data_IF_946840533142
#
_entry.id   IF_946840533142
#
_cell.length_a   1.000
_cell.length_b   1.000
_cell.length_c   1.000
_cell.angle_alpha   90.00
_cell.angle_beta   90.00
_cell.angle_gamma   90.00
#
_symmetry.space_group_name_H-M   'P 1'
#
loop_
_entity.id
_entity.type
_entity.pdbx_description
1 polymer ?
#
# COMPACT_ATOMS: atom_id res chain seq x y z
N UNK A 1 27.92 -5.47 3.64
CA UNK A 1 28.96 -5.96 5.17
C UNK A 1 29.85 -7.38 4.14
N UNK A 2 31.28 -7.33 4.68
CA UNK A 2 31.93 -8.02 3.84
C UNK A 2 32.82 -8.57 5.26
N UNK A 3 32.53 -10.26 5.23
CA UNK A 3 33.02 -10.87 6.29
C UNK A 3 34.40 -12.19 5.92
N UNK A 4 35.66 -11.89 6.62
CA UNK A 4 36.96 -12.07 6.52
C UNK A 4 36.44 -13.87 6.93
N UNK A 5 36.05 -15.20 6.24
CA UNK A 5 35.95 -16.21 6.28
C UNK A 5 37.17 -16.66 7.15
N UNK A 6 38.12 -16.46 5.57
CA UNK A 6 39.70 -17.35 6.05
C UNK A 6 40.83 -16.27 5.59
N UNK A 7 42.07 -15.83 6.35
CA UNK A 7 43.06 -15.10 4.97
C UNK A 7 44.29 -15.95 6.19
N UNK A 8 45.38 -15.88 5.73
CA UNK A 8 46.83 -16.46 5.83
C UNK A 8 47.49 -16.08 7.24
N UNK A 9 46.59 -15.10 8.08
CA UNK A 9 46.97 -14.54 8.81
C UNK A 9 46.31 -15.88 10.65
N UNK A 10 44.89 -16.49 9.49
CA UNK A 10 44.51 -17.22 10.71
C UNK A 10 44.42 -19.01 10.85
N UNK A 11 46.47 -18.80 10.50
CA UNK A 11 47.04 -20.07 10.21
C UNK A 11 46.33 -21.04 8.82
N UNK A 12 46.75 -22.56 9.47
CA UNK A 12 46.86 -23.43 8.19
C UNK A 12 45.43 -23.87 8.28
N UNK A 13 44.09 -23.99 7.26
CA UNK A 13 42.83 -24.17 7.32
C UNK A 13 42.68 -25.79 8.02
N UNK A 14 43.78 -26.40 8.11
CA UNK A 14 43.54 -27.79 8.24
C UNK A 14 44.01 -27.93 10.05
N UNK A 15 44.49 -26.69 10.29
CA UNK A 15 44.85 -27.07 11.81
C UNK A 15 45.24 -25.17 12.27
N UNK A 16 44.05 -24.46 12.65
CA UNK A 16 44.28 -22.80 12.92
C UNK A 16 45.25 -22.33 13.96
N UNK A 17 45.56 -22.90 14.92
CA UNK A 17 46.50 -22.98 16.06
C UNK A 17 47.82 -22.84 15.93
N UNK A 18 47.93 -22.80 14.45
CA UNK A 18 49.85 -23.20 14.19
C UNK A 18 49.85 -21.26 13.59
N UNK A 19 50.22 -20.12 14.32
CA UNK A 19 50.33 -18.94 13.72
C UNK A 19 50.34 -18.58 11.81
N UNK A 20 51.19 -17.24 11.83
CA UNK A 20 50.70 -17.28 10.42
C UNK A 20 50.87 -18.34 9.24
N UNK A 21 50.05 -18.67 8.19
CA UNK A 21 49.83 -19.39 7.45
C UNK A 21 51.15 -19.17 6.41
N UNK A 22 52.49 -20.39 6.18
CA UNK A 22 53.59 -19.99 4.87
C UNK A 22 54.04 -20.95 4.15
N UNK A 23 52.82 -20.89 2.96
CA UNK A 23 53.05 -22.07 2.05
C UNK A 23 51.84 -21.74 1.07
N UNK A 24 51.60 -22.62 0.28
CA UNK A 24 50.68 -22.65 -0.71
C UNK A 24 49.36 -23.15 -0.39
N UNK A 25 48.30 -22.94 -0.46
CA UNK A 25 46.94 -22.90 0.14
C UNK A 25 47.03 -25.03 -0.22
N UNK A 26 46.34 -25.41 0.83
CA UNK A 26 46.78 -27.34 0.86
C UNK A 26 45.66 -27.65 -0.27
N UNK A 27 45.57 -28.54 -0.86
CA UNK A 27 44.98 -29.47 -1.55
C UNK A 27 43.94 -30.39 -0.70
N UNK A 28 42.66 -30.16 -1.10
CA UNK A 28 41.70 -30.51 -0.58
C UNK A 28 40.56 -29.64 -0.61
N UNK A 29 39.06 -30.38 -0.06
CA UNK A 29 37.81 -30.11 0.30
C UNK A 29 37.39 -29.34 1.39
N UNK A 30 37.55 -27.60 1.58
CA UNK A 30 37.17 -27.23 2.81
C UNK A 30 35.93 -26.24 2.71
N UNK A 31 35.63 -26.45 3.98
CA UNK A 31 33.91 -26.26 4.44
C UNK A 31 34.01 -24.77 5.56
N UNK A 32 33.53 -23.37 4.83
CA UNK A 32 33.58 -22.35 6.06
C UNK A 32 32.11 -21.97 6.33
N UNK A 33 31.62 -22.50 7.38
CA UNK A 33 30.46 -22.42 7.83
C UNK A 33 30.71 -20.52 8.28
N UNK A 34 29.66 -20.00 7.13
CA UNK A 34 29.51 -18.49 7.97
C UNK A 34 27.39 -18.05 7.86
N UNK A 35 27.67 -17.91 8.96
CA UNK A 35 26.00 -16.61 8.93
C UNK A 35 26.15 -15.73 8.48
N UNK A 36 25.00 -15.31 8.07
CA UNK A 36 24.87 -13.59 7.61
C UNK A 36 24.09 -13.09 9.00
N UNK A 37 24.75 -12.45 9.25
CA UNK A 37 24.21 -11.33 10.17
C UNK A 37 22.36 -10.95 10.07
N UNK A 38 21.44 -10.72 11.10
CA UNK A 38 20.44 -10.39 10.80
C UNK A 38 20.05 -9.21 10.33
N UNK A 39 19.34 -8.84 9.20
CA UNK A 39 18.91 -8.18 8.29
C UNK A 39 18.74 -6.95 8.89
N UNK A 40 18.98 -5.67 8.53
CA UNK A 40 18.19 -4.75 9.63
C UNK A 40 17.40 -4.26 9.45
N UNK A 41 16.32 -3.90 10.31
CA UNK A 41 14.94 -3.98 10.23
C UNK A 41 14.08 -2.48 9.36
N UNK A 42 15.57 -1.45 9.32
CA UNK A 42 15.12 -0.66 8.64
C UNK A 42 16.69 -0.14 7.82
N UNK A 43 16.28 0.96 6.87
CA UNK A 43 17.52 1.19 6.22
C UNK A 43 17.39 2.90 5.74
N UNK A 44 18.47 3.54 5.77
CA UNK A 44 18.53 4.94 5.13
C UNK A 44 18.47 4.95 4.06
N UNK A 45 17.69 6.18 3.77
CA UNK A 45 17.35 6.22 1.84
C UNK A 45 17.73 8.06 2.19
N UNK A 46 17.80 8.02 0.75
CA UNK A 46 18.14 10.02 0.59
C UNK A 46 16.96 10.78 0.73
N UNK A 47 16.15 11.42 0.90
CA UNK A 47 14.69 11.99 0.95
C UNK A 47 14.89 12.63 -0.27
N UNK A 48 14.11 12.77 -1.50
CA UNK A 48 14.24 13.34 -2.93
C UNK A 48 13.97 15.22 -2.54
N UNK A 49 13.54 15.81 -1.46
CA UNK A 49 13.61 17.13 -1.14
C UNK A 49 15.00 17.18 -0.90
N UNK A 50 16.00 17.76 -2.05
CA UNK A 50 16.86 18.15 -1.78
C UNK A 50 17.45 19.35 -0.75
N UNK A 51 16.02 20.24 -0.61
CA UNK A 51 16.04 21.60 0.42
C UNK A 51 16.22 21.06 1.50
N UNK A 52 15.38 19.89 2.33
CA UNK A 52 15.42 19.92 3.55
C UNK A 52 17.03 19.24 4.49
N UNK A 53 17.64 20.35 5.00
CA UNK A 53 18.47 19.81 5.79
C UNK A 53 19.03 18.38 6.46
N UNK A 54 18.26 17.74 6.54
CA UNK A 54 18.03 16.44 6.68
C UNK A 54 17.80 15.54 6.18
N UNK A 55 18.80 15.64 5.06
CA UNK A 55 18.45 14.39 3.47
C UNK A 55 18.04 13.24 3.39
N UNK A 56 17.59 12.32 4.63
CA UNK A 56 18.07 11.44 4.98
C UNK A 56 16.52 10.78 5.92
N UNK A 57 15.99 9.40 5.44
CA UNK A 57 14.74 9.39 5.64
C UNK A 57 15.02 7.53 6.25
N UNK A 58 14.55 7.15 7.40
CA UNK A 58 14.88 5.95 7.63
C UNK A 58 13.04 5.03 7.19
N UNK A 59 13.60 4.45 6.61
CA UNK A 59 12.32 3.04 5.94
C UNK A 59 12.35 2.28 6.46
N UNK A 60 11.20 1.09 6.24
CA UNK A 60 11.85 -0.47 7.14
C UNK A 60 12.63 -0.84 6.12
N UNK A 61 13.40 -2.08 6.26
CA UNK A 61 14.28 -2.91 5.15
C UNK A 61 13.51 -3.11 3.54
N UNK A 62 13.28 -2.81 2.80
CA UNK A 62 12.31 -3.52 1.59
C UNK A 62 12.03 -5.31 1.27
N UNK A 63 10.77 -5.25 1.00
CA UNK A 63 11.24 -7.02 0.46
C UNK A 63 12.20 -7.01 -1.21
N UNK A 64 12.51 -8.04 -1.60
CA UNK A 64 13.05 -7.78 -2.72
C UNK A 64 11.59 -7.90 -4.03
N UNK A 65 12.09 -6.72 -4.72
CA UNK A 65 11.11 -6.37 -5.75
C UNK A 65 11.25 -5.81 -7.06
N UNK A 66 10.31 -6.60 -7.75
CA UNK A 66 11.03 -6.14 -9.56
C UNK A 66 9.63 -5.49 -9.68
N UNK A 67 9.45 -4.51 -11.25
CA UNK A 67 8.54 -4.49 -11.28
C UNK A 67 9.14 -3.71 -13.22
N UNK A 68 8.63 -3.90 -14.22
CA UNK A 68 8.53 -3.41 -15.48
C UNK A 68 7.67 -2.90 -16.30
N UNK A 69 6.22 -2.82 -15.32
CA UNK A 69 4.93 -2.32 -16.31
C UNK A 69 4.71 -0.99 -17.02
N UNK A 70 5.67 -0.04 -16.36
CA UNK A 70 5.67 1.34 -17.08
C UNK A 70 6.55 1.42 -18.14
N UNK A 71 5.85 1.81 -19.00
CA UNK A 71 6.49 1.93 -20.63
C UNK A 71 7.73 2.86 -20.73
N UNK A 72 8.66 3.46 -19.73
CA UNK A 72 9.95 3.72 -19.57
C UNK A 72 10.30 3.47 -17.88
N UNK A 73 9.89 3.04 -16.87
CA UNK A 73 10.08 2.90 -15.60
C UNK A 73 10.53 1.51 -15.72
N UNK A 74 12.00 0.80 -15.11
CA UNK A 74 11.62 -0.13 -14.42
C UNK A 74 12.55 0.03 -13.19
N UNK A 75 12.08 -0.75 -11.95
CA UNK A 75 12.99 -1.14 -11.18
C UNK A 75 13.14 -2.29 -10.23
N UNK A 76 14.42 -2.96 -9.54
CA UNK A 76 14.77 -3.77 -8.79
C UNK A 76 15.62 -3.86 -7.35
N UNK A 77 14.93 -4.36 -6.50
CA UNK A 77 15.49 -4.34 -5.25
C UNK A 77 15.98 -5.68 -5.08
N UNK A 78 17.33 -5.57 -5.43
CA UNK A 78 17.73 -7.30 -5.26
C UNK A 78 18.79 -7.29 -4.25
N UNK A 79 18.67 -8.46 -3.70
CA UNK A 79 19.52 -9.04 -2.44
C UNK A 79 20.89 -9.60 -2.99
N UNK A 80 21.76 -9.29 -2.34
CA UNK A 80 23.21 -10.61 -3.44
C UNK A 80 23.85 -10.60 -1.80
N UNK A 81 24.19 -12.47 -1.44
CA UNK A 81 25.01 -12.58 -1.08
C UNK A 81 26.40 -12.85 -2.18
N UNK A 82 27.31 -12.58 -1.83
CA UNK A 82 28.91 -12.92 -2.89
C UNK A 82 29.88 -13.29 -1.94
N UNK A 83 30.27 -14.50 -2.55
CA UNK A 83 31.80 -14.89 -1.96
C UNK A 83 32.83 -14.48 -3.22
N UNK A 84 33.34 -13.79 -2.31
CA UNK A 84 34.75 -13.35 -2.76
C UNK A 84 35.80 -14.24 -2.41
N UNK A 85 36.53 -15.04 -3.36
CA UNK A 85 38.11 -15.63 -2.78
C UNK A 85 39.03 -14.66 -3.58
N UNK A 86 39.77 -13.79 -2.83
CA UNK A 86 40.86 -12.96 -3.04
C UNK A 86 42.32 -13.48 -3.20
N UNK A 87 43.21 -13.43 -4.16
CA UNK A 87 44.53 -14.13 -4.30
C UNK A 87 45.54 -13.70 -3.90
N UNK A 88 46.05 -13.27 -3.09
CA UNK A 88 47.33 -12.27 -2.52
C UNK A 88 48.87 -12.85 -3.94
N UNK A 89 48.52 -11.37 -4.71
CA UNK A 89 49.46 -11.72 -6.00
C UNK A 89 49.30 -10.80 -7.03
N UNK A 90 50.56 -10.88 -8.03
CA UNK A 90 50.57 -10.69 -9.34
C UNK A 90 49.28 -10.69 -10.11
N UNK A 91 48.46 -10.46 -10.40
CA UNK A 91 47.21 -10.55 -11.14
C UNK A 91 45.65 -10.78 -10.15
N UNK A 92 45.09 -9.64 -10.17
CA UNK A 92 43.52 -10.29 -9.35
C UNK A 92 42.65 -11.07 -10.22
N UNK A 93 42.97 -12.00 -10.13
CA UNK A 93 41.92 -13.16 -10.23
C UNK A 93 40.70 -13.35 -9.08
N UNK A 94 40.16 -12.38 -8.64
CA UNK A 94 39.12 -12.28 -8.29
C UNK A 94 38.04 -13.33 -8.41
N UNK A 95 37.46 -14.10 -8.19
CA UNK A 95 36.66 -15.20 -8.24
C UNK A 95 35.32 -14.52 -7.23
N UNK A 96 34.44 -13.88 -7.96
CA UNK A 96 33.02 -13.72 -7.19
C UNK A 96 32.35 -14.58 -7.90
N UNK A 97 31.19 -15.18 -6.47
CA UNK A 97 30.27 -15.73 -6.58
C UNK A 97 29.34 -15.29 -5.95
N UNK A 98 28.23 -14.42 -6.81
CA UNK A 98 27.24 -13.70 -6.18
C UNK A 98 25.94 -14.66 -6.50
N UNK A 99 25.31 -14.81 -5.21
CA UNK A 99 23.92 -15.41 -5.51
C UNK A 99 22.67 -14.48 -4.92
N UNK A 100 22.08 -14.11 -5.69
CA UNK A 100 20.53 -13.22 -5.97
C UNK A 100 19.84 -14.33 -4.49
N UNK A 101 19.44 -13.54 -3.65
CA UNK A 101 18.69 -14.11 -2.78
C UNK A 101 17.15 -12.97 -2.69
N UNK A 102 15.85 -13.82 -1.93
CA UNK A 102 14.80 -13.30 -2.51
C UNK A 102 14.20 -13.04 -0.68
N UNK A 103 14.11 -11.78 -0.34
CA UNK A 103 14.12 -11.46 1.26
C UNK A 103 12.32 -11.02 1.08
N UNK A 104 11.85 -11.66 1.88
CA UNK A 104 10.16 -11.03 1.85
C UNK A 104 9.81 -10.54 3.51
N UNK A 105 9.60 -9.57 3.95
CA UNK A 105 9.76 -9.79 5.64
C UNK A 105 8.38 -9.82 5.96
N UNK A 106 7.86 -10.31 6.46
CA UNK A 106 7.30 -11.35 7.35
C UNK A 106 6.62 -10.44 8.99
N UNK A 107 5.44 -10.12 8.67
CA UNK A 107 4.74 -9.43 9.47
C UNK A 107 3.35 -9.82 10.13
N UNK A 108 2.70 -10.06 11.36
CA UNK A 108 1.59 -10.38 11.73
C UNK A 108 0.88 -8.94 11.90
N UNK A 109 -0.72 -8.75 11.39
CA UNK A 109 -1.15 -8.04 11.55
C UNK A 109 -1.85 -7.73 13.20
N UNK A 110 -1.71 -6.76 13.50
CA UNK A 110 -2.25 -6.59 15.11
C UNK A 110 -3.88 -6.90 15.58
N UNK A 111 -4.29 -7.91 16.57
CA UNK A 111 -5.50 -8.25 16.54
C UNK A 111 -6.74 -6.79 16.86
N UNK A 112 -7.81 -6.76 16.16
CA UNK A 112 -8.31 -5.61 15.69
C UNK A 112 -9.39 -6.28 16.83
N UNK A 113 -9.50 -5.25 17.90
CA UNK A 113 -10.78 -5.12 19.06
C UNK A 113 -12.51 -4.38 17.69
N UNK A 114 -12.90 -5.23 17.70
CA UNK A 114 -14.20 -5.02 17.11
C UNK A 114 -14.87 -3.57 18.00
N UNK A 115 -14.58 -2.55 16.99
CA UNK A 115 -15.59 -1.14 17.75
C UNK A 115 -16.82 -0.72 17.26
N UNK A 116 -17.59 -0.28 17.49
CA UNK A 116 -18.98 0.18 16.60
C UNK A 116 -18.15 1.31 15.92
N UNK A 117 -18.48 1.66 14.43
CA UNK A 117 -18.55 3.13 13.96
C UNK A 117 -18.64 4.29 15.20
N UNK A 118 -17.69 5.22 14.92
CA UNK A 118 -18.04 6.22 15.64
C UNK A 118 -19.26 7.10 15.32
N UNK A 119 -19.94 7.69 16.26
CA UNK A 119 -21.07 8.84 15.94
C UNK A 119 -20.88 9.79 15.83
N UNK A 120 -21.23 10.86 14.55
CA UNK A 120 -20.78 11.65 14.09
C UNK A 120 -22.67 12.26 13.91
N UNK A 121 -23.05 12.66 15.02
CA UNK A 121 -24.21 13.26 14.62
C UNK A 121 -24.64 14.07 13.51
N UNK A 122 -23.60 15.05 13.50
CA UNK A 122 -23.53 16.06 12.26
C UNK A 122 -22.66 16.45 11.56
N UNK A 123 -22.41 17.29 10.34
CA UNK A 123 -21.27 17.33 8.90
C UNK A 123 -20.33 18.24 9.87
N UNK A 124 -20.41 18.79 10.80
CA UNK A 124 -19.04 19.93 11.21
C UNK A 124 -18.44 18.73 12.62
N UNK A 125 -18.83 17.69 12.76
CA UNK A 125 -18.00 16.99 13.54
C UNK A 125 -17.24 15.90 12.73
N UNK A 126 -17.05 16.04 10.96
CA UNK A 126 -16.26 15.30 9.84
C UNK A 126 -14.64 15.64 9.66
N UNK A 127 -14.25 15.22 10.18
CA UNK A 127 -12.89 15.33 10.31
C UNK A 127 -12.63 15.94 8.67
N UNK A 128 -11.57 16.99 8.71
CA UNK A 128 -11.19 17.84 7.19
C UNK A 128 -10.21 17.24 6.61
N UNK A 129 -9.17 16.02 7.51
CA UNK A 129 -8.02 15.25 6.82
C UNK A 129 -8.19 13.82 7.80
N UNK A 130 -7.76 12.73 6.92
CA UNK A 130 -7.41 11.67 7.48
C UNK A 130 -7.07 11.24 8.61
N UNK A 131 -7.98 10.93 9.93
CA UNK A 131 -7.48 10.88 11.35
C UNK A 131 -7.67 9.50 11.55
N UNK A 132 -7.54 9.19 12.79
CA UNK A 132 -8.40 8.11 13.87
C UNK A 132 -9.06 8.85 14.88
N UNK A 133 -10.34 8.01 15.01
CA UNK A 133 -10.99 8.43 16.29
C UNK A 133 -12.06 7.27 15.98
N UNK A 134 -12.42 7.07 17.54
CA UNK A 134 -13.00 5.45 17.91
C UNK A 134 -12.64 4.39 17.58
N UNK A 135 -11.07 4.64 17.15
CA UNK A 135 -10.53 2.50 16.87
C UNK A 135 -11.31 2.81 14.88
N UNK A 136 -11.06 3.78 14.67
CA UNK A 136 -11.45 4.05 12.96
C UNK A 136 -10.43 5.08 12.45
N UNK A 137 -9.55 4.74 11.49
CA UNK A 137 -9.30 5.24 10.34
C UNK A 137 -9.84 6.28 9.79
N UNK A 138 -10.51 7.16 9.54
CA UNK A 138 -11.29 8.49 9.05
C UNK A 138 -10.73 8.62 7.30
N UNK A 139 -11.26 8.61 6.28
CA UNK A 139 -11.06 8.67 5.51
C UNK A 139 -12.12 10.35 4.71
N UNK A 140 -12.43 11.63 4.65
CA UNK A 140 -12.94 12.38 4.02
C UNK A 140 -12.78 12.20 2.15
N UNK A 141 -13.95 12.50 2.00
CA UNK A 141 -14.13 12.92 0.21
C UNK A 141 -15.16 13.54 -0.07
N UNK A 142 -15.66 14.05 -1.52
CA UNK A 142 -16.54 14.91 -1.84
C UNK A 142 -16.64 15.33 -3.10
N UNK A 143 -17.34 16.09 -3.57
CA UNK A 143 -17.18 16.45 -4.75
C UNK A 143 -18.79 16.77 -5.49
N UNK A 144 -18.77 17.94 -6.35
CA UNK A 144 -19.93 18.61 -6.65
C UNK A 144 -20.17 17.12 -8.40
N UNK A 145 -21.70 17.58 -8.29
CA UNK A 145 -22.68 16.74 -9.37
C UNK A 145 -23.47 17.42 -10.12
N UNK A 146 -24.48 17.00 -10.70
CA UNK A 146 -25.89 16.93 -10.93
C UNK A 146 -26.53 16.01 -10.96
N UNK A 147 -27.91 15.99 -10.36
CA UNK A 147 -28.74 14.56 -10.51
C UNK A 147 -29.66 15.21 -11.21
N UNK A 148 -29.75 14.35 -12.73
CA UNK A 148 -30.80 15.12 -13.97
C UNK A 148 -30.40 16.43 -14.19
N UNK A 149 -31.10 17.50 -13.57
CA UNK A 149 -30.49 18.66 -14.16
C UNK A 149 -30.59 19.84 -12.52
N UNK A 150 -30.46 19.25 -11.31
CA UNK A 150 -30.01 19.71 -10.35
C UNK A 150 -28.25 19.65 -9.81
N UNK A 151 -28.10 20.77 -9.50
CA UNK A 151 -26.52 20.58 -9.04
C UNK A 151 -26.98 20.10 -7.41
N UNK A 152 -25.80 19.29 -7.08
CA UNK A 152 -25.67 18.36 -5.90
C UNK A 152 -24.18 18.80 -5.53
N UNK A 153 -24.25 18.67 -4.28
CA UNK A 153 -22.78 18.23 -3.44
C UNK A 153 -23.13 17.26 -2.08
N UNK A 154 -22.21 16.64 -2.67
CA UNK A 154 -22.01 15.25 -1.90
C UNK A 154 -20.85 14.73 -1.10
N UNK A 155 -21.01 14.75 -0.01
CA UNK A 155 -19.49 14.46 0.90
C UNK A 155 -19.30 13.36 1.95
N UNK A 156 -18.53 12.96 2.03
CA UNK A 156 -18.46 11.56 3.08
C UNK A 156 -17.41 11.12 3.27
N UNK A 157 -17.26 10.47 4.49
CA UNK A 157 -16.61 9.86 5.20
C UNK A 157 -16.30 7.80 4.75
N UNK A 158 -14.63 7.85 4.08
CA UNK A 158 -14.89 6.39 4.39
C UNK A 158 -14.26 6.14 5.85
N UNK A 159 -14.40 5.30 6.47
CA UNK A 159 -13.98 4.60 7.58
C UNK A 159 -13.12 3.06 7.53
N UNK A 160 -12.41 2.84 8.14
CA UNK A 160 -12.05 1.45 8.34
C UNK A 160 -11.49 1.16 9.84
N UNK A 161 -11.59 0.08 9.84
CA UNK A 161 -10.84 -0.04 11.20
C UNK A 161 -9.25 -0.55 11.65
N UNK A 162 -9.33 0.34 12.79
CA UNK A 162 -7.65 1.06 13.20
C UNK A 162 -6.82 -0.66 14.09
N UNK A 163 -5.86 -1.02 14.07
CA UNK A 163 -4.84 -0.47 12.61
C UNK A 163 -5.19 -0.92 11.18
N UNK A 164 -5.42 -0.56 10.46
CA UNK A 164 -5.59 -0.40 8.85
C UNK A 164 -4.85 -1.22 8.07
N UNK A 165 -4.38 -2.85 9.44
CA UNK A 165 -2.76 -3.46 8.60
C UNK A 165 -3.71 -4.56 8.75
N UNK A 166 -3.45 -5.68 7.44
CA UNK A 166 -4.27 -6.43 6.94
C UNK A 166 -3.54 -7.74 6.37
N UNK A 167 -3.70 -9.19 6.44
CA UNK A 167 -3.10 -9.86 5.91
C UNK A 167 -4.18 -10.91 4.54
N UNK A 168 -3.50 -11.70 3.87
CA UNK A 168 -4.48 -12.71 2.66
C UNK A 168 -5.63 -12.98 3.57
N UNK A 169 -6.47 -13.67 3.54
CA UNK A 169 -8.15 -14.31 3.70
C UNK A 169 -8.45 -13.03 4.81
N UNK A 170 -8.40 -12.45 5.15
CA UNK A 170 -9.13 -11.14 6.43
C UNK A 170 -9.73 -10.38 5.92
N UNK A 171 -11.07 -10.41 6.47
CA UNK A 171 -12.13 -9.33 6.08
C UNK A 171 -11.97 -7.87 6.56
N UNK A 172 -11.61 -7.25 5.40
CA UNK A 172 -11.50 -5.74 5.88
C UNK A 172 -13.04 -5.10 5.22
N UNK A 173 -13.32 -5.18 6.58
CA UNK A 173 -14.88 -4.32 6.79
C UNK A 173 -14.39 -2.75 7.11
N UNK A 174 -15.50 -2.37 6.44
CA UNK A 174 -15.62 -0.67 6.25
C UNK A 174 -17.16 -0.28 6.45
N UNK A 175 -17.11 1.06 6.48
CA UNK A 175 -18.19 1.81 6.79
C UNK A 175 -18.08 3.39 5.91
N UNK A 176 -18.79 3.95 5.65
CA UNK A 176 -19.21 5.10 4.41
C UNK A 176 -20.68 5.60 4.98
N UNK A 177 -20.04 6.19 5.22
CA UNK A 177 -20.72 7.79 5.56
C UNK A 177 -21.15 8.73 4.19
N UNK A 178 -21.95 8.94 3.92
CA UNK A 178 -22.71 10.13 2.78
C UNK A 178 -23.38 10.93 3.09
N UNK A 179 -23.21 12.40 2.85
CA UNK A 179 -23.85 13.62 3.18
C UNK A 179 -24.26 14.45 2.29
N UNK A 180 -25.49 15.06 2.03
CA UNK A 180 -25.99 15.90 1.06
C UNK A 180 -26.84 17.01 1.22
N UNK A 181 -26.84 17.94 1.05
CA UNK A 181 -28.25 18.40 0.82
C UNK A 181 -29.26 18.42 -0.25
N UNK A 182 -29.23 17.43 -0.63
CA UNK A 182 -30.32 16.65 -1.72
C UNK A 182 -30.49 15.13 -1.20
N UNK A 183 -31.71 15.71 -0.30
CA UNK A 183 -32.58 13.84 -0.15
C UNK A 183 -32.71 12.80 -1.33
N UNK A 184 -32.45 13.38 -2.48
CA UNK A 184 -33.17 12.71 -3.75
C UNK A 184 -31.46 11.96 -4.48
N UNK A 185 -30.60 13.02 -4.28
CA UNK A 185 -29.49 12.68 -4.17
C UNK A 185 -28.67 11.50 -3.55
N UNK A 186 -28.97 11.40 -2.30
CA UNK A 186 -28.64 10.21 -1.15
C UNK A 186 -29.34 9.23 -1.15
N UNK A 187 -30.86 9.17 -1.83
CA UNK A 187 -31.39 8.47 -2.38
C UNK A 187 -30.81 7.58 -3.45
N UNK A 188 -30.38 8.06 -4.60
CA UNK A 188 -29.14 7.82 -5.51
C UNK A 188 -28.67 7.00 -5.16
N UNK A 189 -27.25 7.95 -4.47
CA UNK A 189 -26.18 7.79 -4.12
C UNK A 189 -26.05 6.44 -3.34
N UNK A 190 -26.54 6.80 -2.09
CA UNK A 190 -26.75 5.81 -1.03
C UNK A 190 -26.91 4.52 -1.43
N UNK A 191 -27.54 4.19 -2.60
CA UNK A 191 -28.05 2.36 -3.04
C UNK A 191 -26.71 1.54 -2.75
N UNK A 192 -26.65 0.19 -2.08
CA UNK A 192 -25.42 -0.15 -2.16
C UNK A 192 -25.01 -1.12 -3.31
N UNK A 193 -25.73 -0.85 -4.79
CA UNK A 193 -25.54 -1.26 -6.06
C UNK A 193 -25.13 0.65 -6.77
N UNK A 194 -25.10 0.88 -6.26
CA UNK A 194 -23.82 2.43 -6.69
C UNK A 194 -22.90 1.91 -6.23
N UNK A 195 -22.36 1.21 -5.61
CA UNK A 195 -21.21 1.55 -4.93
C UNK A 195 -20.38 0.48 -5.29
N UNK A 196 -18.99 1.18 -6.10
CA UNK A 196 -18.35 -0.22 -6.74
C UNK A 196 -17.17 -0.41 -5.86
N UNK A 197 -16.91 -1.18 -4.49
CA UNK A 197 -16.14 -1.70 -3.47
C UNK A 197 -14.86 -2.64 -4.53
N UNK A 198 -14.07 -2.30 -3.96
CA UNK A 198 -12.79 -2.88 -4.68
C UNK A 198 -11.22 -2.97 -3.35
N UNK A 199 -10.82 -4.00 -3.72
CA UNK A 199 -9.39 -3.96 -2.79
C UNK A 199 -8.30 -3.80 -4.43
N UNK A 200 -7.46 -2.70 -4.74
CA UNK A 200 -6.95 -2.47 -5.27
C UNK A 200 -5.46 -2.47 -5.00
N UNK A 201 -4.30 -2.97 -5.86
CA UNK A 201 -2.95 -2.67 -5.72
C UNK A 201 -2.59 -1.63 -6.55
N UNK A 202 -1.55 -0.90 -5.57
CA UNK A 202 -1.08 0.65 -6.06
C UNK A 202 0.31 0.11 -6.32
N UNK A 203 1.14 0.13 -8.01
CA UNK A 203 2.35 0.36 -7.55
C UNK A 203 2.89 1.83 -7.92
N UNK A 204 3.73 2.37 -7.40
CA UNK A 204 3.78 4.16 -7.25
C UNK A 204 5.15 4.04 -7.79
N UNK A 205 6.08 5.14 -9.14
CA UNK A 205 7.03 5.52 -9.50
C UNK A 205 7.09 6.76 -9.50
N UNK A 206 7.86 7.70 -8.36
CA UNK A 206 7.78 8.54 -8.28
C UNK A 206 8.88 9.26 -7.44
N UNK A 207 9.99 10.32 -7.70
CA UNK A 207 11.01 10.54 -6.98
C UNK A 207 10.17 10.98 -5.32
N UNK A 208 8.93 11.32 -5.17
CA UNK A 208 8.50 11.44 -3.93
C UNK A 208 7.68 10.46 -3.23
N UNK A 209 8.03 9.22 -3.87
CA UNK A 209 7.26 8.26 -3.31
C UNK A 209 7.00 7.98 -1.61
N UNK A 210 8.42 8.69 -1.19
CA UNK A 210 8.47 8.67 0.44
C UNK A 210 7.45 9.49 1.09
N UNK A 211 7.12 10.54 0.08
CA UNK A 211 5.71 11.30 0.66
C UNK A 211 4.51 10.81 0.96
N UNK A 212 3.73 10.62 1.90
CA UNK A 212 2.55 9.96 0.98
C UNK A 212 1.47 11.41 0.83
N UNK A 213 1.68 12.11 1.02
CA UNK A 213 0.79 13.45 0.82
C UNK A 213 1.10 13.79 -1.45
N UNK A 214 2.40 13.71 -1.27
CA UNK A 214 2.45 14.08 -2.79
C UNK A 214 2.44 13.26 -3.54
N UNK A 215 2.01 11.33 -3.35
CA UNK A 215 1.69 10.96 -4.05
C UNK A 215 0.59 10.74 -4.74
N UNK A 216 0.70 11.65 -5.86
CA UNK A 216 -0.42 11.97 -6.78
C UNK A 216 -0.95 10.88 -7.19
N UNK A 217 -2.20 10.76 -7.26
CA UNK A 217 -2.85 9.58 -8.22
C UNK A 217 -2.17 9.49 -9.56
N UNK A 218 -1.64 10.15 -10.21
CA UNK A 218 -1.10 9.74 -11.73
C UNK A 218 0.03 9.14 -11.71
N UNK A 219 1.13 9.45 -10.63
CA UNK A 219 2.04 8.11 -10.27
C UNK A 219 1.92 6.86 -9.79
N UNK A 220 0.62 6.59 -9.50
CA UNK A 220 -0.34 5.39 -9.42
C UNK A 220 -0.67 4.19 -10.37
N UNK A 221 0.05 3.07 -10.44
CA UNK A 221 -0.32 1.95 -10.97
C UNK A 221 -1.42 1.58 -10.39
N UNK A 222 -2.82 1.17 -10.71
CA UNK A 222 -3.80 0.39 -10.24
C UNK A 222 -3.99 -0.58 -11.04
N UNK A 223 -4.35 -1.63 -9.96
CA UNK A 223 -4.62 -3.15 -10.45
C UNK A 223 -5.86 -3.74 -9.75
N UNK A 224 -6.80 -3.72 -9.50
CA UNK A 224 -8.10 -4.13 -8.89
C UNK A 224 -7.96 -5.84 -8.79
N UNK A 225 -7.75 -5.88 -7.46
CA UNK A 225 -7.36 -7.46 -6.41
C UNK A 225 -8.56 -8.29 -6.35
N UNK A 226 -9.67 -7.64 -5.93
CA UNK A 226 -10.51 -8.36 -5.25
C UNK A 226 -11.99 -7.12 -5.31
N UNK A 227 -13.17 -7.58 -5.39
CA UNK A 227 -14.37 -7.00 -5.47
C UNK A 227 -14.74 -7.16 -3.41
N UNK A 228 -15.22 -6.16 -3.60
CA UNK A 228 -16.26 -6.32 -1.95
C UNK A 228 -17.80 -6.18 -2.38
N UNK A 229 -18.22 -6.20 -1.03
CA UNK A 229 -19.47 -5.60 -1.14
C UNK A 229 -20.38 -4.92 0.19
N UNK A 230 -21.40 -3.91 -0.43
CA UNK A 230 -21.81 -2.83 0.73
C UNK A 230 -23.30 -3.18 1.17
N UNK A 231 -24.05 -3.00 2.23
CA UNK A 231 -25.48 -2.80 2.21
C UNK A 231 -25.61 -1.48 2.95
N UNK A 232 -26.98 -1.17 3.50
CA UNK A 232 -27.11 0.00 4.18
C UNK A 232 -27.37 -0.55 5.64
N UNK A 233 -26.99 0.12 6.16
CA UNK A 233 -26.70 -0.17 7.66
C UNK A 233 -28.27 -0.86 7.94
N UNK A 234 -29.35 0.11 7.88
CA UNK A 234 -30.13 -0.12 8.45
C UNK A 234 -30.70 -1.37 7.91
N UNK A 235 -30.93 -1.92 6.62
CA UNK A 235 -30.98 -2.88 6.15
C UNK A 235 -30.25 -4.24 6.44
N UNK A 236 -29.39 -4.17 7.81
CA UNK A 236 -28.28 -5.16 7.77
C UNK A 236 -27.46 -6.14 6.70
N UNK A 237 -26.82 -6.38 7.44
CA UNK A 237 -25.63 -7.34 6.50
C UNK A 237 -26.17 -8.81 5.42
N UNK A 238 -26.17 -8.68 3.95
CA UNK A 238 -26.63 -9.66 3.77
C UNK A 238 -26.11 -10.83 3.67
N UNK A 239 -26.88 -12.28 3.60
CA UNK A 239 -26.46 -13.35 3.86
C UNK A 239 -25.75 -13.83 2.90
N UNK A 240 -24.58 -14.60 2.98
CA UNK A 240 -24.27 -15.17 2.05
C UNK A 240 -24.52 -15.68 0.96
N UNK A 241 -24.10 -15.44 -0.09
CA UNK A 241 -24.68 -15.51 -1.34
C UNK A 241 -26.33 -14.86 -2.15
N UNK A 242 -26.68 -13.89 -1.29
CA UNK A 242 -27.24 -13.13 -1.40
C UNK A 242 -27.13 -12.57 -2.93
N UNK A 243 -28.09 -12.02 -4.10
CA UNK A 243 -27.61 -11.58 -5.07
C UNK A 243 -27.01 -10.27 -5.38
N UNK A 244 -26.00 -9.64 -5.94
CA UNK A 244 -25.86 -8.11 -6.37
C UNK A 244 -27.18 -7.47 -5.82
N UNK A 245 -26.84 -6.14 -5.23
CA UNK A 245 -27.85 -5.44 -4.95
C UNK A 245 -28.33 -4.18 -6.30
N UNK A 246 -29.49 -4.69 -7.02
CA UNK A 246 -29.84 -3.95 -7.90
C UNK A 246 -29.65 -2.57 -7.86
N UNK A 247 -29.42 -2.08 -9.41
CA UNK A 247 -29.37 -0.10 -8.81
C UNK A 247 -31.23 -0.05 -9.27
N UNK A 248 -31.33 1.18 -8.47
CA UNK A 248 -32.77 1.57 -8.65
C UNK A 248 -32.66 2.66 -8.98
N UNK A 249 -33.16 3.21 -10.22
CA UNK A 249 -33.53 4.84 -10.55
C UNK A 249 -34.29 5.29 -9.70
N UNK A 250 -34.02 6.52 -8.92
CA UNK A 250 -35.01 7.73 -7.86
C UNK A 250 -36.07 7.75 -9.27
N UNK A 251 -37.10 8.30 -8.56
CA UNK A 251 -37.70 9.17 -9.55
C UNK A 251 -37.92 10.90 -9.24
N UNK A 252 -37.20 11.56 -10.40
CA UNK A 252 -37.39 12.96 -10.24
C UNK A 252 -38.10 13.64 -10.25
N UNK A 253 -38.21 15.07 -9.54
CA UNK A 253 -39.51 15.50 -9.65
C UNK A 253 -40.52 16.17 -11.14
N UNK A 254 -41.33 16.14 -11.08
CA UNK A 254 -41.69 16.56 -12.71
C UNK A 254 -41.39 17.63 -13.06
N UNK A 255 -41.43 19.00 -12.56
CA UNK A 255 -40.79 19.97 -12.58
C UNK A 255 -39.50 19.89 -13.38
N UNK A 256 -38.51 19.13 -12.97
CA UNK A 256 -36.96 18.75 -13.53
C UNK A 256 -37.33 18.21 -15.61
N UNK A 257 -38.56 17.18 -15.63
CA UNK A 257 -38.81 16.94 -16.66
C UNK A 257 -39.06 17.89 -17.66
N UNK A 258 -39.91 18.90 -17.03
CA UNK A 258 -40.33 19.60 -17.79
C UNK A 258 -39.46 20.93 -18.84
N UNK A 259 -38.37 21.03 -18.08
CA UNK A 259 -37.35 21.88 -18.66
C UNK A 259 -36.66 21.16 -20.09
N UNK A 260 -36.97 21.26 -21.15
CA UNK A 260 -36.57 21.11 -22.52
C UNK A 260 -35.41 21.71 -22.07
N UNK A 261 -34.78 21.41 -23.31
CA UNK A 261 -33.28 22.27 -22.86
C UNK A 261 -33.52 23.88 -23.80
N UNK A 262 -33.01 24.69 -23.58
CA UNK A 262 -33.76 26.17 -24.82
C UNK A 262 -33.14 25.54 -25.92
N UNK A 263 -34.27 25.77 -26.97
CA UNK A 263 -33.51 25.46 -28.58
C UNK A 263 -32.42 26.20 -28.68
N UNK A 264 -31.33 25.29 -28.90
CA UNK A 264 -30.21 25.98 -29.49
C UNK A 264 -30.07 27.32 -30.17
N UNK A 265 -30.64 28.33 -30.21
CA UNK A 265 -30.76 29.10 -31.31
C UNK A 265 -29.47 29.71 -31.76
N UNK A 266 -28.87 29.19 -33.31
CA UNK A 266 -27.71 29.36 -33.65
C UNK A 266 -27.06 28.38 -34.21
N UNK A 267 -27.63 26.64 -34.60
CA UNK A 267 -26.89 25.82 -35.01
C UNK A 267 -27.12 26.10 -36.75
N UNK A 268 -26.81 27.48 -37.37
CA UNK A 268 -26.36 27.45 -39.08
C UNK A 268 -26.35 25.94 -39.31
N UNK A 269 -26.40 26.03 -40.82
CA UNK A 269 -26.39 24.72 -41.29
C UNK A 269 -24.74 24.74 -42.23
N UNK A 270 -24.26 24.42 -41.32
CA UNK A 270 -22.73 23.84 -41.71
C UNK A 270 -22.42 22.20 -41.36
N UNK A 271 -22.72 21.55 -41.71
CA UNK A 271 -22.66 20.11 -42.09
C UNK A 271 -20.66 20.51 -42.32
N UNK A 272 -20.16 19.84 -40.91
CA UNK A 272 -19.32 19.39 -40.67
C UNK A 272 -19.39 18.19 -40.26
N UNK A 273 -19.46 16.74 -41.43
CA UNK A 273 -19.44 15.53 -40.76
C UNK A 273 -18.47 15.11 -40.00
N UNK A 274 -17.79 14.92 -39.05
CA UNK A 274 -16.94 14.36 -37.74
C UNK A 274 -17.18 13.26 -37.99
N UNK A 275 -16.72 12.42 -38.93
CA UNK A 275 -16.41 11.06 -38.52
C UNK A 275 -15.76 10.38 -37.17
N UNK A 276 -16.44 10.04 -36.94
CA UNK A 276 -15.65 9.55 -35.41
C UNK A 276 -15.16 8.42 -35.93
N UNK A 277 -13.67 8.30 -35.50
CA UNK A 277 -13.17 7.17 -36.26
C UNK A 277 -13.44 6.20 -35.04
N UNK A 278 -13.79 4.91 -35.94
CA UNK A 278 -13.58 3.80 -35.07
C UNK A 278 -12.28 3.65 -33.69
N UNK A 279 -12.63 3.27 -32.52
CA UNK A 279 -11.52 3.46 -31.19
C UNK A 279 -10.60 2.72 -31.52
N UNK A 280 -9.40 3.04 -31.67
CA UNK A 280 -7.58 3.20 -32.07
C UNK A 280 -7.67 2.83 -30.88
N UNK A 281 -5.67 2.09 -30.58
CA UNK A 281 -5.69 1.81 -29.02
C UNK A 281 -4.84 3.02 -28.42
N UNK A 282 -5.17 2.83 -27.44
CA UNK A 282 -4.10 3.83 -26.33
C UNK A 282 -2.73 3.94 -26.77
N UNK A 283 -2.39 4.93 -27.15
CA UNK A 283 -0.92 5.64 -27.34
C UNK A 283 -0.84 6.70 -27.07
N UNK A 284 0.57 6.51 -25.98
CA UNK A 284 1.70 8.11 -25.82
C UNK A 284 1.42 9.77 -25.20
N UNK A 285 0.77 9.45 -24.15
CA UNK A 285 1.19 10.62 -23.83
C UNK A 285 2.72 10.88 -23.87
N UNK A 286 2.99 12.19 -24.30
CA UNK A 286 4.32 12.79 -24.78
C UNK A 286 4.92 13.39 -23.18
N UNK A 287 5.47 13.05 -22.43
CA UNK A 287 6.09 14.08 -21.13
C UNK A 287 6.77 15.02 -21.69
N UNK A 288 6.17 16.66 -21.77
CA UNK A 288 7.25 17.49 -21.81
C UNK A 288 7.82 17.76 -20.30
N UNK A 289 8.97 17.34 -19.91
CA UNK A 289 9.84 18.06 -19.13
C UNK A 289 9.84 19.62 -20.09
N UNK A 290 9.69 20.59 -18.87
CA UNK A 290 10.09 21.89 -18.02
C UNK A 290 9.34 22.55 -16.66
N UNK A 291 10.17 23.01 -16.57
CA UNK A 291 10.24 23.13 -15.21
C UNK A 291 10.33 25.22 -14.98
N UNK A 292 9.16 25.55 -15.03
CA UNK A 292 9.10 27.19 -14.85
C UNK A 292 9.39 26.98 -13.40
N UNK A 293 10.76 27.73 -12.80
CA UNK A 293 10.77 28.38 -11.76
C UNK A 293 10.26 29.85 -11.59
N UNK A 294 9.00 29.48 -10.55
CA UNK A 294 8.57 31.02 -10.00
C UNK A 294 9.16 31.17 -8.66
N UNK A 295 10.49 32.25 -9.04
CA UNK A 295 11.13 32.82 -7.49
C UNK A 295 10.54 33.64 -6.80
N UNK A 296 9.82 33.35 -6.24
CA UNK A 296 8.80 34.47 -5.33
C UNK A 296 9.87 34.58 -4.33
N UNK A 297 10.57 36.03 -4.02
CA UNK A 297 11.41 36.22 -2.63
C UNK A 297 10.62 37.03 -2.04
N UNK A 298 10.29 36.93 -0.56
CA UNK A 298 9.49 36.84 0.20
C UNK A 298 10.29 37.13 1.58
N UNK A 299 10.13 38.10 2.04
CA UNK A 299 11.17 38.81 3.34
C UNK A 299 11.27 37.56 4.38
N UNK A 300 12.24 37.84 4.94
CA UNK A 300 12.57 37.25 6.87
C UNK A 300 11.35 37.87 7.56
N UNK A 301 11.05 37.65 8.52
CA UNK A 301 10.58 38.06 9.76
C UNK A 301 10.73 37.09 10.87
N UNK A 302 11.27 37.50 11.76
CA UNK A 302 11.89 36.75 12.81
C UNK A 302 11.25 37.00 14.05
N UNK A 303 10.25 35.76 14.40
CA UNK A 303 10.10 36.30 16.00
C UNK A 303 9.74 34.92 16.79
N UNK A 304 11.14 34.59 17.06
CA UNK A 304 10.65 33.13 18.12
C UNK A 304 9.78 33.58 19.19
N UNK A 305 8.65 32.79 19.24
CA UNK A 305 7.87 32.31 20.31
C UNK A 305 8.15 31.24 21.74
N UNK A 306 8.69 30.93 22.28
CA UNK A 306 8.22 29.60 23.52
C UNK A 306 7.28 30.12 23.77
N UNK A 307 6.87 28.66 24.03
CA UNK A 307 4.78 28.48 24.09
C UNK A 307 4.57 27.05 24.42
N UNK A 308 4.70 26.65 25.53
CA UNK A 308 4.04 25.31 26.06
C UNK A 308 3.33 24.58 25.82
N UNK A 309 3.41 23.07 25.41
CA UNK A 309 2.20 22.09 25.20
C UNK A 309 1.70 21.69 26.57
N UNK A 310 0.23 22.38 25.99
CA UNK A 310 -1.04 21.78 26.70
C UNK A 310 -1.84 20.91 25.74
N UNK A 311 -1.83 20.02 26.62
CA UNK A 311 -2.56 19.06 25.98
C UNK A 311 -4.04 19.67 26.28
N UNK A 312 -5.04 19.61 25.55
CA UNK A 312 -6.23 19.87 25.64
C UNK A 312 -7.05 18.42 25.53
N UNK A 313 -7.19 17.94 27.13
CA UNK A 313 -8.32 17.08 27.50
C UNK A 313 -9.67 17.80 27.23
N UNK A 314 -10.15 17.53 26.54
CA UNK A 314 -11.69 17.79 26.32
C UNK A 314 -12.29 16.79 27.15
N UNK A 315 -12.76 17.79 28.06
CA UNK A 315 -13.44 16.89 29.12
C UNK A 315 -15.21 17.17 28.66
N UNK A 316 -15.52 15.74 28.36
CA UNK A 316 -16.79 15.51 27.94
C UNK A 316 -18.02 15.20 29.10
N UNK A 317 -18.18 16.77 29.83
CA UNK A 317 -20.04 16.60 30.07
C UNK A 317 -20.26 17.68 29.92
N UNK A 318 -21.32 17.80 29.16
CA UNK A 318 -22.40 19.35 29.24
C UNK A 318 -23.86 18.89 28.46
N UNK A 319 -24.92 18.12 29.20
CA UNK A 319 -26.23 17.82 29.69
C UNK A 319 -26.76 19.52 29.09
N UNK A 320 -27.03 19.96 28.00
CA UNK A 320 -27.89 20.77 27.47
C UNK A 320 -29.23 20.60 28.45
N UNK A 321 -29.84 21.39 29.03
CA UNK A 321 -31.19 21.49 29.72
C UNK A 321 -32.25 21.96 28.78
N UNK A 322 -33.43 21.15 28.54
CA UNK A 322 -34.43 21.22 28.12
C UNK A 322 -35.43 21.98 27.94
N UNK A 323 -35.45 23.29 28.03
CA UNK A 323 -36.38 23.90 28.24
C UNK A 323 -36.38 25.53 27.07
N UNK A 324 -35.60 25.92 26.41
CA UNK A 324 -35.77 27.02 25.61
C UNK A 324 -35.20 27.09 23.85
N UNK A 325 -36.08 26.31 23.14
CA UNK A 325 -36.29 26.09 22.24
C UNK A 325 -37.86 26.18 21.28
N UNK A 326 -38.36 27.51 21.21
CA UNK A 326 -39.44 27.08 20.07
C UNK A 326 -39.47 27.41 18.72
N UNK A 327 -39.91 26.26 18.19
CA UNK A 327 -40.29 26.59 17.03
C UNK A 327 -39.60 27.38 15.35
N UNK A 328 -38.08 27.10 15.70
CA UNK A 328 -37.50 27.05 14.45
C UNK A 328 -38.06 25.68 13.35
N UNK A 329 -38.23 26.09 12.31
CA UNK A 329 -38.96 24.43 11.14
C UNK A 329 -38.05 23.36 11.43
N UNK A 330 -37.44 23.27 12.13
CA UNK A 330 -36.43 22.00 12.55
C UNK A 330 -36.49 21.48 11.85
N UNK A 331 -36.60 20.83 10.48
CA UNK A 331 -36.55 20.00 9.11
C UNK A 331 -35.14 19.09 9.74
N UNK A 332 -35.48 17.72 10.43
CA UNK A 332 -34.74 16.83 10.94
C UNK A 332 -33.70 16.55 10.02
N UNK A 333 -32.67 17.11 10.40
CA UNK A 333 -30.81 17.11 10.07
C UNK A 333 -30.75 15.67 9.81
N UNK A 334 -31.39 14.93 10.25
CA UNK A 334 -31.31 13.20 9.94
C UNK A 334 -31.55 13.07 8.66
N UNK A 335 -32.09 13.61 7.93
CA UNK A 335 -32.34 13.34 6.47
C UNK A 335 -31.63 13.66 5.71
N UNK A 336 -30.54 14.35 5.91
CA UNK A 336 -29.40 14.46 5.42
C UNK A 336 -28.17 13.25 5.27
N UNK A 337 -28.16 12.24 5.69
CA UNK A 337 -27.24 11.19 5.89
C UNK A 337 -27.67 9.78 5.39
N UNK A 338 -26.56 9.27 4.79
CA UNK A 338 -26.90 7.64 4.78
C UNK A 338 -25.67 7.01 4.90
N UNK A 339 -25.63 6.27 5.94
CA UNK A 339 -24.66 5.09 6.39
C UNK A 339 -24.86 3.87 5.33
N UNK A 340 -23.36 3.26 4.56
CA UNK A 340 -23.67 2.01 4.11
C UNK A 340 -22.49 1.40 5.09
N UNK A 341 -22.72 0.23 4.78
CA UNK A 341 -21.68 -0.77 5.97
C UNK A 341 -20.85 -1.74 4.71
N UNK A 342 -19.63 -2.09 4.21
CA UNK A 342 -19.08 -3.59 3.95
C UNK A 342 -18.27 -3.77 3.61
N UNK A 343 -17.75 -4.70 3.19
CA UNK A 343 -16.97 -5.59 3.24
C UNK A 343 -16.09 -6.18 1.77
N UNK A 344 -14.69 -6.60 2.22
CA UNK A 344 -13.69 -6.92 1.22
C UNK A 344 -13.01 -8.24 1.89
N UNK A 345 -13.09 -9.62 0.82
CA UNK A 345 -11.79 -9.97 1.62
C UNK A 345 -10.50 -9.80 0.71
N UNK A 346 -9.56 -10.27 1.89
CA UNK A 346 -8.48 -9.27 1.38
C UNK A 346 -7.51 -10.71 0.57
N UNK A 347 -7.24 -10.34 -1.04
CA UNK A 347 -7.12 -11.50 -1.41
C UNK A 347 -5.03 -11.78 -1.40
N UNK A 348 -4.92 -13.12 -1.97
CA UNK A 348 -3.53 -13.48 -1.42
C UNK A 348 -2.67 -12.50 -2.56
N UNK A 349 -1.66 -11.63 -2.04
CA UNK A 349 -0.84 -10.46 -2.74
C UNK A 349 0.74 -10.91 -2.86
N UNK A 350 1.35 -11.02 -3.60
CA UNK A 350 2.75 -11.68 -3.83
C UNK A 350 3.64 -10.39 -3.09
N UNK A 351 3.35 -9.62 -2.76
CA UNK A 351 4.61 -8.67 -1.78
C UNK A 351 3.62 -7.90 -0.86
N UNK A 352 4.51 -7.41 0.37
CA UNK A 352 3.91 -6.34 1.55
C UNK A 352 3.92 -5.17 0.72
N UNK A 353 3.04 -4.34 1.56
CA UNK A 353 3.01 -2.73 1.39
C UNK A 353 4.72 -2.24 1.98
N UNK A 354 5.33 -1.24 0.93
CA UNK A 354 6.60 -1.00 1.10
C UNK A 354 6.57 0.26 0.25
N UNK A 355 7.78 1.45 0.55
CA UNK A 355 7.66 2.10 0.31
C UNK A 355 9.57 2.55 0.26
N UNK A 356 10.04 2.80 -1.51
CA UNK A 356 11.91 3.03 -1.03
C UNK A 356 12.04 3.86 -2.41
N UNK A 357 13.25 4.58 -2.18
CA UNK A 357 13.74 4.81 -3.29
C UNK A 357 13.17 4.90 -4.93
N UNK A 358 12.18 6.10 -4.95
CA UNK A 358 11.00 5.90 -6.19
C UNK A 358 10.62 4.78 -6.57
N UNK A 359 10.11 3.88 -5.67
CA UNK A 359 9.28 2.88 -5.83
C UNK A 359 8.37 2.46 -4.45
N UNK A 360 7.23 2.55 -4.50
CA UNK A 360 6.01 1.87 -4.01
C UNK A 360 5.21 0.79 -4.05
N UNK A 361 5.00 0.12 -3.42
CA UNK A 361 3.40 -0.77 -3.19
C UNK A 361 2.82 -0.43 -2.34
N UNK A 362 1.58 -0.12 -2.39
CA UNK A 362 0.55 0.33 -1.74
C UNK A 362 -0.87 -0.94 -2.04
N UNK A 363 -2.00 -0.72 -0.89
CA UNK A 363 -2.80 -1.51 -1.13
C UNK A 363 -3.93 -0.18 -0.44
N UNK A 364 -5.34 -0.40 -1.21
CA UNK A 364 -6.36 0.58 -1.38
C UNK A 364 -7.71 0.18 -1.57
N UNK A 365 -8.17 0.20 -0.55
CA UNK A 365 -9.37 0.05 -0.46
C UNK A 365 -10.14 1.55 -1.07
N UNK A 366 -11.01 1.13 -2.36
CA UNK A 366 -11.35 2.13 -3.22
C UNK A 366 -12.81 1.95 -3.79
N UNK A 367 -13.43 2.95 -3.28
CA UNK A 367 -15.36 3.05 -3.30
C UNK A 367 -15.03 3.71 -4.59
N UNK A 368 -15.81 3.61 -5.78
CA UNK A 368 -16.27 4.29 -7.00
C UNK A 368 -18.21 4.49 -7.01
N UNK A 369 -18.11 5.71 -6.41
CA UNK A 369 -20.25 6.00 -6.42
C UNK A 369 -20.34 6.42 -7.44
N UNK A 370 -21.15 6.16 -8.27
CA UNK A 370 -21.87 6.02 -9.29
C UNK A 370 -23.02 5.89 -9.77
N UNK A 371 -23.84 6.81 -10.14
CA UNK A 371 -25.42 6.58 -10.54
C UNK A 371 -25.94 6.74 -11.84
N UNK A 372 -26.69 6.29 -12.70
CA UNK A 372 -26.73 6.81 -13.87
C UNK A 372 -27.66 7.95 -14.22
N UNK A 373 -27.90 8.46 -12.93
CA UNK A 373 -28.97 10.12 -13.08
C UNK A 373 -28.00 11.13 -12.36
N UNK A 374 -26.71 10.67 -11.99
CA UNK A 374 -25.44 11.24 -11.25
C UNK A 374 -24.52 11.40 -12.31
N UNK A 375 -24.21 12.65 -12.90
CA UNK A 375 -23.55 12.98 -13.32
C UNK A 375 -21.88 13.81 -12.56
N UNK A 376 -20.97 13.32 -12.40
CA UNK A 376 -19.63 13.85 -12.12
C UNK A 376 -19.11 15.23 -12.30
N UNK A 377 -19.32 16.51 -11.78
CA UNK A 377 -18.70 17.87 -12.49
C UNK A 377 -17.10 17.95 -12.53
N UNK A 378 -16.54 17.34 -11.66
CA UNK A 378 -15.25 16.93 -11.74
C UNK A 378 -14.58 16.24 -13.27
N UNK A 379 -13.21 17.26 -13.78
CA UNK A 379 -13.09 16.80 -15.50
C UNK A 379 -12.27 15.60 -15.73
N UNK A 380 -12.24 14.23 -14.78
CA UNK A 380 -11.51 13.36 -14.86
C UNK A 380 -12.35 11.64 -14.59
N UNK A 381 -12.99 11.78 -13.52
CA UNK A 381 -13.88 10.91 -13.00
C UNK A 381 -15.25 10.49 -13.43
N UNK A 382 -15.73 9.02 -13.33
CA UNK A 382 -17.12 8.92 -13.62
C UNK A 382 -18.15 8.66 -12.53
N UNK A 383 -17.31 9.27 -11.86
CA UNK A 383 -18.11 9.53 -10.36
C UNK A 383 -17.30 9.73 -9.09
N UNK A 384 -17.82 9.43 -7.82
CA UNK A 384 -17.42 10.43 -6.75
C UNK A 384 -16.60 9.19 -6.28
N UNK A 385 -15.14 9.07 -5.57
CA UNK A 385 -14.38 8.43 -5.76
C UNK A 385 -14.02 8.67 -3.86
N UNK A 386 -13.98 7.72 -3.57
CA UNK A 386 -12.98 7.59 -1.86
C UNK A 386 -12.19 6.67 -1.81
N UNK A 387 -11.02 6.69 -1.35
CA UNK A 387 -9.85 5.83 -1.09
C UNK A 387 -9.23 5.84 0.57
N UNK A 388 -9.08 4.70 0.81
CA UNK A 388 -8.41 4.59 2.44
C UNK A 388 -7.35 3.75 1.76
N UNK A 389 -5.99 4.08 2.83
CA UNK A 389 -4.76 3.09 2.23
C UNK A 389 -4.34 1.67 3.25
N UNK A 390 -4.42 0.66 2.70
CA UNK A 390 -4.09 -0.58 3.38
C UNK A 390 -3.30 -0.72 3.34
N UNK A 391 -2.25 -1.09 5.20
CA UNK A 391 -0.96 -1.93 4.97
C UNK A 391 -1.34 -3.85 4.73
N UNK A 392 -0.76 -3.78 3.79
CA UNK A 392 -0.63 -5.43 3.59
C UNK A 392 0.42 -5.71 3.95
N UNK A 393 0.67 -6.74 4.66
CA UNK A 393 1.76 -7.37 5.46
C UNK A 393 1.41 -9.33 5.29
N UNK A 394 2.71 -9.63 5.35
CA UNK A 394 2.90 -11.01 4.76
C UNK A 394 2.80 -12.00 6.14
N UNK A 395 1.96 -12.67 6.72
CA UNK A 395 1.72 -13.64 7.61
C UNK A 395 2.37 -15.19 6.69
N UNK A 396 3.05 -15.70 7.21
CA UNK A 396 3.89 -16.89 6.51
C UNK A 396 2.51 -18.08 7.28
N UNK A 397 2.15 -17.79 8.05
CA UNK A 397 0.41 -18.81 9.16
C UNK A 397 -0.15 -17.89 9.03
N UNK A 398 -0.68 -17.41 8.21
CA UNK A 398 -2.26 -16.84 7.38
C UNK A 398 -3.03 -18.27 7.37
N UNK A 399 -3.07 -18.87 6.75
CA UNK A 399 -3.61 -20.49 6.24
C UNK A 399 -3.45 -21.32 7.22
N UNK A 400 -2.72 -21.56 8.00
CA UNK A 400 -2.42 -22.62 9.11
C UNK A 400 -3.73 -22.34 10.28
N UNK A 401 -4.10 -23.57 10.87
CA UNK A 401 -4.89 -23.24 11.56
C UNK A 401 -4.31 -22.52 13.01
N UNK A 402 -5.05 -22.49 13.95
CA UNK A 402 -4.85 -21.52 15.13
C UNK A 402 -3.75 -22.91 16.32
N UNK A 403 -3.89 -23.86 16.07
CA UNK A 403 -3.48 -24.68 16.57
C UNK A 403 -2.11 -25.23 15.87
N UNK A 404 -2.05 -25.49 15.30
CA UNK A 404 -1.09 -25.86 13.89
C UNK A 404 0.34 -24.75 13.76
N UNK A 405 -0.02 -23.66 14.38
CA UNK A 405 1.15 -22.48 14.68
C UNK A 405 2.47 -22.90 15.79
N UNK A 406 2.89 -24.24 16.02
CA UNK A 406 3.77 -24.36 16.92
C UNK A 406 4.82 -23.80 16.86
N UNK A 407 5.74 -23.59 17.87
CA UNK A 407 7.10 -22.90 18.09
C UNK A 407 8.33 -24.33 16.54
N UNK A 408 7.74 -25.40 16.84
CA UNK A 408 8.35 -26.20 16.14
C UNK A 408 8.38 -25.76 14.26
N UNK A 409 7.73 -25.21 14.03
CA UNK A 409 7.16 -24.75 12.69
C UNK A 409 8.53 -23.30 12.33
N UNK A 410 8.71 -22.64 13.03
CA UNK A 410 10.13 -21.54 13.12
C UNK A 410 10.88 -22.53 13.06
N UNK A 411 11.16 -23.70 13.37
CA UNK A 411 12.41 -24.27 12.97
C UNK A 411 12.68 -25.33 11.81
N UNK A 412 11.44 -25.30 11.43
CA UNK A 412 10.89 -26.20 9.69
C UNK A 412 11.62 -25.16 8.77
N UNK A 413 12.02 -23.81 8.90
CA UNK A 413 12.20 -22.67 7.71
C UNK A 413 13.06 -23.00 6.80
N UNK A 414 12.73 -23.36 6.04
CA UNK A 414 13.75 -24.04 4.70
C UNK A 414 14.59 -22.42 4.47
N UNK A 415 16.41 -22.79 5.40
CA UNK A 415 17.21 -21.87 4.74
C UNK A 415 17.68 -22.68 3.26
N UNK A 416 16.56 -22.13 2.28
CA UNK A 416 17.40 -22.43 0.62
C UNK A 416 18.33 -22.23 0.45
N UNK A 417 19.20 -22.95 0.73
CA UNK A 417 20.79 -23.78 0.18
C UNK A 417 20.44 -25.19 0.22
N UNK A 418 20.76 -25.75 -0.78
CA UNK A 418 20.96 -27.46 -0.72
C UNK A 418 21.29 -27.55 0.72
N UNK A 419 20.51 -27.84 1.49
CA UNK A 419 21.04 -28.68 2.96
C UNK A 419 21.72 -29.59 2.56
N UNK A 420 23.40 -29.75 2.92
CA UNK A 420 24.02 -30.99 2.74
C UNK A 420 23.46 -31.57 3.91
N UNK A 421 22.98 -33.09 3.95
CA UNK A 421 22.72 -33.88 4.59
C UNK A 421 23.76 -34.16 5.47
N UNK A 422 23.93 -33.31 6.80
CA UNK A 422 24.99 -34.35 7.73
C UNK A 422 24.37 -34.83 8.78
N UNK A 423 24.76 -35.86 8.69
CA UNK A 423 24.41 -37.67 9.18
C UNK A 423 23.96 -37.37 10.30
N UNK A 424 23.54 -38.39 10.98
CA UNK A 424 22.56 -38.24 12.10
C UNK A 424 23.48 -38.53 13.52
N UNK A 425 24.48 -38.06 13.16
CA UNK A 425 25.40 -37.57 14.18
C UNK A 425 25.77 -36.17 14.41
N UNK A 426 24.85 -35.28 13.63
CA UNK A 426 25.49 -34.31 13.92
C UNK A 426 24.92 -33.22 15.34
N UNK A 427 26.03 -33.67 15.87
CA UNK A 427 26.00 -33.15 17.69
C UNK A 427 26.20 -31.32 17.27
N UNK A 428 25.45 -30.07 17.64
CA UNK A 428 25.72 -28.66 17.52
C UNK A 428 26.63 -28.44 18.13
N UNK A 429 27.62 -27.99 17.44
CA UNK A 429 28.80 -27.66 17.54
C UNK A 429 28.43 -26.08 18.16
N UNK A 430 28.97 -25.44 19.34
CA UNK A 430 29.03 -24.45 19.88
C UNK A 430 29.74 -23.73 18.56
N UNK A 431 29.90 -22.41 18.75
CA UNK A 431 30.16 -21.68 17.24
C UNK A 431 31.78 -21.70 17.44
N UNK A 432 32.03 -22.65 16.30
CA UNK A 432 33.59 -23.35 15.67
C UNK A 432 34.32 -22.87 15.03
N UNK A 433 35.50 -22.86 15.34
CA UNK A 433 36.58 -23.15 14.52
C UNK A 433 36.41 -24.36 13.31
N UNK A 434 36.68 -23.77 11.98
CA UNK A 434 36.39 -25.11 10.61
C UNK A 434 37.02 -26.20 10.88
N UNK A 435 36.36 -26.87 9.92
CA UNK A 435 36.98 -28.80 9.53
C UNK A 435 37.00 -28.98 8.09
N UNK A 436 37.78 -30.04 8.26
CA UNK A 436 38.43 -30.54 7.07
C UNK A 436 38.00 -31.50 6.56
N UNK A 437 37.83 -32.05 5.09
CA UNK A 437 37.48 -33.46 4.83
C UNK A 437 38.88 -34.33 3.86
N UNK A 438 38.87 -35.30 3.70
CA UNK A 438 39.84 -35.73 2.43
C UNK A 438 38.80 -36.22 1.44
N UNK A 439 37.54 -36.28 1.64
CA UNK A 439 36.73 -36.68 0.51
C UNK A 439 36.23 -35.62 -0.61
N UNK A 440 36.41 -36.47 -1.77
CA UNK A 440 36.63 -36.24 -3.32
C UNK A 440 35.32 -35.48 -3.34
N UNK A 441 35.06 -33.98 -3.89
CA UNK A 441 33.91 -33.44 -4.52
C UNK A 441 33.16 -34.30 -4.79
N UNK A 442 31.93 -33.86 -4.61
CA UNK A 442 30.99 -34.22 -5.59
C UNK A 442 30.82 -34.03 -7.12
N UNK A 443 30.79 -34.50 -7.99
CA UNK A 443 30.79 -33.85 -9.29
C UNK A 443 29.83 -33.97 -10.10
N UNK A 444 28.79 -32.80 -9.53
CA UNK A 444 28.03 -32.39 -10.38
C UNK A 444 28.32 -31.67 -11.33
N UNK A 445 27.94 -32.80 -12.17
CA UNK A 445 28.01 -32.11 -13.90
C UNK A 445 26.91 -31.00 -14.33
N UNK A 446 27.01 -29.68 -13.40
CA UNK A 446 26.73 -28.49 -14.16
C UNK A 446 27.00 -28.46 -15.66
N UNK A 447 25.96 -29.01 -16.52
CA UNK A 447 25.84 -28.95 -18.21
C UNK A 447 25.71 -27.08 -18.09
N UNK A 448 26.96 -26.29 -18.43
CA UNK A 448 26.54 -25.11 -18.81
C UNK A 448 25.69 -24.92 -20.15
N UNK A 449 24.47 -24.57 -20.00
CA UNK A 449 23.63 -24.24 -20.94
C UNK A 449 24.38 -22.91 -21.07
N UNK A 450 25.24 -23.40 -22.37
CA UNK A 450 25.41 -22.44 -23.18
C UNK A 450 24.20 -21.33 -23.68
N UNK A 451 24.28 -19.91 -23.38
CA UNK A 451 23.62 -18.76 -23.66
C UNK A 451 23.89 -18.60 -25.25
N UNK A 452 23.16 -18.77 -25.92
CA UNK A 452 23.05 -17.69 -27.23
C UNK A 452 22.90 -16.54 -27.03
#
# INVERSE_FOLDING_TARGET
>A
MTVNLWNRKKGDPRSPAGGPFKGKFPAGTFVFPFELPELPQDTIVKHPDDTKHRNQARVPFPPTYFVSKTMSFWGKIKYTAGVNVVRDGLGDLDEEFDMEMQYLPLAKPLPRVKTPFPYLPTREDWPFNREVLGGWTLTPFGGRGRLGQEFVEVEGILGVQEPAVYTAGQLLEFSLLLWSTSALALEALGQPGAIEVGFYKADIFAANVLDPRTSSRTNRYFNKLATGRSWRTDDGQPTEGAPPPGLRRVVLPAHWAAHKPPPIAGSGPHQHQHHIPDALPAHKLEMLTEEEDESGTLAESTQSKEGGETIHVVNAHRVPSLEDLDAADEGHEEDHFVRLDGEVRVPVCSHPSFRFTNMGREYVLHLLIKHPQYTQLSPKEAGLIAETPILYVLDRFAHLPPHARGAQDLATLPVTGTVIPVGSDAVRAPVSVGSYTEEPRPTNKFKRMGGR
#
